data_IF_700310638361
#
_entry.id   IF_700310638361
#
_cell.length_a   1.000
_cell.length_b   1.000
_cell.length_c   1.000
_cell.angle_alpha   90.00
_cell.angle_beta   90.00
_cell.angle_gamma   90.00
#
_symmetry.space_group_name_H-M   'P 1'
#
loop_
_entity.id
_entity.type
_entity.pdbx_description
1 polymer ?
#
# COMPACT_ATOMS: atom_id res chain seq x y z
N UNK A 1 -3.16 0.00 -31.93
CA UNK A 1 -4.15 -0.62 -31.56
C UNK A 1 -3.53 -1.26 -30.67
N UNK A 2 -2.71 -2.35 -31.06
CA UNK A 2 -1.53 -3.22 -30.07
C UNK A 2 -0.72 -3.10 -28.90
N UNK A 3 -0.09 -1.14 -29.19
CA UNK A 3 0.69 -0.94 -28.31
C UNK A 3 0.17 -0.44 -26.90
N UNK A 4 -1.11 0.37 -27.24
CA UNK A 4 -1.95 0.81 -25.58
C UNK A 4 -2.39 -0.74 -25.04
N UNK A 5 -3.33 -1.47 -25.57
CA UNK A 5 -3.61 -2.47 -24.75
C UNK A 5 -2.33 -3.80 -24.99
N UNK A 6 -1.37 -3.59 -25.31
CA UNK A 6 -0.14 -4.25 -24.22
C UNK A 6 0.44 -3.63 -23.26
N UNK A 7 0.52 -2.20 -23.03
CA UNK A 7 0.53 -1.50 -22.03
C UNK A 7 -0.20 -1.57 -20.54
N UNK A 8 -1.60 -1.65 -21.18
CA UNK A 8 -3.02 -1.59 -20.18
C UNK A 8 -2.58 -3.14 -19.34
N UNK A 9 -2.02 -4.43 -20.32
CA UNK A 9 -1.69 -5.37 -19.32
C UNK A 9 -0.45 -5.28 -18.79
N UNK A 10 0.85 -4.75 -18.94
CA UNK A 10 1.97 -4.91 -18.24
C UNK A 10 1.53 -3.71 -17.35
N UNK A 11 0.89 -2.50 -17.23
CA UNK A 11 0.66 -2.06 -16.42
C UNK A 11 -0.41 -2.62 -15.23
N UNK A 12 -1.10 -3.51 -15.28
CA UNK A 12 -2.18 -4.44 -14.38
C UNK A 12 -1.12 -5.77 -13.42
N UNK A 13 0.17 -5.98 -14.56
CA UNK A 13 1.18 -7.44 -14.28
C UNK A 13 1.56 -6.45 -13.32
N UNK A 14 1.75 -5.19 -13.58
CA UNK A 14 2.95 -4.65 -12.41
C UNK A 14 2.71 -4.19 -10.70
N UNK A 15 1.19 -3.71 -10.78
CA UNK A 15 0.54 -3.50 -9.90
C UNK A 15 0.33 -4.48 -9.05
N UNK A 16 -0.25 -5.62 -9.34
CA UNK A 16 -0.61 -7.10 -8.86
C UNK A 16 -2.33 -6.53 -8.44
N UNK A 17 -2.48 -7.39 -7.34
CA UNK A 17 -3.37 -7.20 -6.81
C UNK A 17 -3.99 -6.05 -6.12
N UNK A 18 -5.20 -5.15 -5.97
CA UNK A 18 -5.37 -4.40 -5.92
C UNK A 18 -6.36 -5.15 -4.41
N UNK A 19 -6.14 -4.33 -2.88
CA UNK A 19 -7.19 -4.67 -1.99
C UNK A 19 -7.92 -3.48 -1.22
N UNK A 20 -9.07 -3.34 -1.48
CA UNK A 20 -9.49 -2.43 -0.44
C UNK A 20 -9.03 -1.75 0.51
N UNK A 21 -9.13 -0.68 0.76
CA UNK A 21 -8.88 0.10 2.31
C UNK A 21 -10.09 0.45 2.74
N UNK A 22 -10.42 0.08 3.54
CA UNK A 22 -11.71 0.70 4.67
C UNK A 22 -13.18 0.05 3.92
N UNK A 23 -13.96 1.01 4.03
CA UNK A 23 -15.41 0.77 3.33
C UNK A 23 -15.16 0.59 2.07
N UNK A 24 -16.67 0.23 1.18
CA UNK A 24 -17.27 0.60 0.09
C UNK A 24 -17.22 2.50 -0.08
N UNK A 25 -17.32 2.72 0.63
CA UNK A 25 -17.76 4.34 0.30
C UNK A 25 -16.32 4.93 0.34
N UNK A 26 -15.33 4.21 0.88
CA UNK A 26 -14.15 5.13 1.02
C UNK A 26 -13.17 5.39 -0.48
N UNK A 27 -13.44 4.55 -1.47
CA UNK A 27 -12.56 5.03 -2.50
C UNK A 27 -11.53 4.61 -2.59
N UNK A 28 -10.87 4.00 -1.82
CA UNK A 28 -9.26 3.76 -1.92
C UNK A 28 -9.08 1.90 -1.83
N UNK A 29 -7.84 2.15 -2.41
CA UNK A 29 -6.87 0.99 -2.39
C UNK A 29 -5.22 0.91 -2.20
N UNK A 30 -4.82 -0.34 -1.51
CA UNK A 30 -3.75 -0.60 -1.47
C UNK A 30 -3.18 -1.95 -2.27
N UNK A 31 -1.91 -1.45 -3.03
CA UNK A 31 -1.13 -3.23 -3.56
C UNK A 31 -1.01 -3.99 -2.61
N UNK A 32 -1.20 -5.27 -3.34
CA UNK A 32 -1.03 -6.29 -2.59
C UNK A 32 0.58 -6.32 -1.72
N UNK A 33 1.25 -6.38 -2.72
CA UNK A 33 2.99 -5.80 -2.71
C UNK A 33 3.34 -4.89 -1.05
N UNK A 34 3.03 -3.81 -0.94
CA UNK A 34 2.86 -2.50 -0.32
C UNK A 34 2.16 -3.01 1.11
N UNK A 35 1.05 -3.88 1.18
CA UNK A 35 0.30 -4.31 2.22
C UNK A 35 0.99 -5.94 2.55
N UNK A 36 1.82 -6.41 1.76
CA UNK A 36 2.84 -7.70 2.08
C UNK A 36 4.21 -7.48 2.99
N UNK A 37 4.60 -6.33 2.32
CA UNK A 37 5.67 -5.73 2.91
C UNK A 37 5.09 -5.24 4.33
N UNK A 38 4.20 -4.22 4.85
CA UNK A 38 3.59 -4.01 5.69
C UNK A 38 3.93 -4.31 6.96
N UNK A 39 3.15 -5.70 6.73
CA UNK A 39 2.73 -6.94 7.36
C UNK A 39 4.10 -7.89 7.39
N UNK A 40 5.12 -8.28 6.69
CA UNK A 40 5.79 -9.09 6.87
C UNK A 40 7.51 -8.32 7.49
N UNK A 41 7.14 -6.67 8.15
CA UNK A 41 8.25 -5.95 8.38
C UNK A 41 7.95 -5.99 10.00
N UNK A 42 6.44 -5.97 10.28
CA UNK A 42 5.50 -6.68 11.25
C UNK A 42 5.45 -8.07 12.14
N UNK A 43 5.56 -8.81 10.88
CA UNK A 43 6.05 -10.41 11.74
C UNK A 43 7.25 -10.66 12.02
N UNK A 44 8.01 -10.06 11.01
CA UNK A 44 9.89 -10.06 11.53
C UNK A 44 10.18 -9.46 13.17
N UNK A 45 9.50 -9.13 13.76
CA UNK A 45 9.61 -8.24 14.73
C UNK A 45 9.14 -9.58 16.01
N UNK A 46 8.45 -10.65 15.58
CA UNK A 46 8.46 -11.73 16.52
C UNK A 46 9.44 -12.45 16.07
N UNK A 47 10.11 -12.93 17.91
CA UNK A 47 11.42 -13.75 18.06
C UNK A 47 10.77 -14.85 17.67
N UNK A 48 12.38 -15.68 16.41
CA UNK A 48 12.11 -17.14 16.09
C UNK A 48 10.87 -17.10 15.26
N UNK A 49 10.20 -16.49 14.60
CA UNK A 49 9.64 -16.55 13.02
C UNK A 49 9.93 -16.23 12.04
N UNK A 50 10.19 -16.67 10.94
CA UNK A 50 10.13 -16.23 9.64
C UNK A 50 9.24 -16.92 9.00
N UNK A 51 8.40 -15.54 8.20
CA UNK A 51 7.61 -15.90 6.86
C UNK A 51 8.59 -16.15 5.41
N UNK A 52 7.93 -17.24 5.38
CA UNK A 52 8.66 -17.50 3.31
C UNK A 52 7.51 -16.82 2.43
N UNK A 53 6.30 -16.68 2.82
CA UNK A 53 4.87 -16.12 1.65
C UNK A 53 3.84 -15.93 3.11
N UNK A 54 3.47 -14.58 2.04
CA UNK A 54 2.06 -13.88 2.93
C UNK A 54 1.36 -13.43 1.67
N UNK A 55 0.22 -14.01 1.73
CA UNK A 55 -0.89 -13.27 0.45
C UNK A 55 -2.11 -13.13 1.28
N UNK A 56 -3.00 -12.32 0.46
CA UNK A 56 -3.87 -11.39 0.51
C UNK A 56 -5.48 -11.17 -0.55
N UNK A 57 -6.13 -12.16 -0.04
CA UNK A 57 -7.38 -12.52 -0.77
C UNK A 57 -8.66 -12.09 -0.35
N UNK A 58 -9.71 -12.07 -0.98
CA UNK A 58 -10.99 -12.13 -0.40
C UNK A 58 -11.86 -13.01 0.59
N UNK A 59 -11.88 -13.34 1.87
CA UNK A 59 -12.61 -14.11 2.59
C UNK A 59 -13.42 -15.25 1.69
N UNK A 60 -13.60 -16.10 1.88
CA UNK A 60 -14.57 -16.87 1.07
C UNK A 60 -15.96 -16.91 1.43
N UNK A 61 -16.93 -17.06 0.74
CA UNK A 61 -18.35 -17.12 1.60
C UNK A 61 -18.92 -15.52 2.30
N UNK A 62 -18.05 -14.51 2.28
CA UNK A 62 -18.69 -13.01 2.50
C UNK A 62 -19.30 -12.63 1.75
N UNK A 63 -20.14 -11.37 2.10
CA UNK A 63 -20.82 -10.60 1.30
C UNK A 63 -19.69 -9.53 0.47
N UNK A 64 -20.46 -9.40 -0.99
CA UNK A 64 -19.30 -8.34 -1.73
C UNK A 64 -19.99 -7.12 -1.87
N UNK A 65 -20.03 -5.84 -1.08
CA UNK A 65 -20.29 -4.58 -1.71
C UNK A 65 -20.02 -3.75 -2.50
N UNK A 66 -20.89 -3.40 -3.17
CA UNK A 66 -20.73 -2.69 -4.60
C UNK A 66 -19.65 -1.26 -4.21
N UNK A 67 -18.49 -1.01 -4.61
CA UNK A 67 -17.69 0.38 -4.87
C UNK A 67 -18.51 1.44 -4.88
N UNK A 68 -18.94 2.61 -3.72
CA UNK A 68 -19.38 3.92 -4.57
C UNK A 68 -18.33 4.69 -5.74
N UNK A 69 -17.10 4.28 -5.58
CA UNK A 69 -16.17 4.78 -6.68
C UNK A 69 -15.27 3.54 -7.53
N UNK A 70 -15.46 4.15 -8.74
CA UNK A 70 -15.10 3.12 -9.71
C UNK A 70 -14.04 2.70 -9.46
N UNK A 71 -13.86 1.70 -9.19
CA UNK A 71 -12.56 0.77 -8.94
C UNK A 71 -11.61 0.59 -9.99
N UNK A 72 -10.27 0.97 -9.82
CA UNK A 72 -9.28 0.78 -10.43
C UNK A 72 -9.03 -0.81 -11.19
N UNK A 73 -8.29 -1.15 -12.43
CA UNK A 73 -8.20 -2.56 -13.24
C UNK A 73 -7.52 -3.12 -12.02
N UNK A 74 -7.92 -4.79 -11.79
CA UNK A 74 -7.55 -5.14 -10.91
C UNK A 74 -7.24 -5.50 -9.50
N UNK A 75 -8.81 -4.54 -8.99
CA UNK A 75 -8.89 -3.86 -7.87
C UNK A 75 -9.65 -5.37 -7.23
N UNK A 76 -9.92 -5.79 -6.00
CA UNK A 76 -10.82 -6.69 -5.16
C UNK A 76 -11.79 -6.13 -5.05
N UNK A 77 -13.07 -6.69 -5.29
CA UNK A 77 -14.13 -6.00 -4.39
C UNK A 77 -14.34 -5.07 -3.40
N UNK A 78 -14.87 -4.48 -2.20
CA UNK A 78 -14.61 -4.37 -1.24
C UNK A 78 -15.60 -5.68 -0.19
N UNK A 79 -14.89 -6.08 0.83
CA UNK A 79 -15.51 -6.85 1.42
C UNK A 79 -14.48 -7.42 2.34
N UNK A 80 -14.61 -8.34 3.13
CA UNK A 80 -13.74 -9.16 4.27
C UNK A 80 -12.33 -9.57 3.46
N UNK A 81 -11.14 -9.78 3.94
CA UNK A 81 -10.00 -10.24 3.61
C UNK A 81 -9.68 -10.95 4.34
N UNK A 82 -8.70 -11.71 3.70
CA UNK A 82 -8.66 -13.49 4.73
C UNK A 82 -6.68 -13.31 4.29
N UNK A 83 -5.99 -13.32 5.53
CA UNK A 83 -4.48 -13.33 5.10
C UNK A 83 -4.00 -14.77 5.16
N UNK A 84 -3.29 -15.53 3.91
CA UNK A 84 -2.80 -16.72 3.93
C UNK A 84 -1.23 -16.21 4.15
N UNK A 85 -0.42 -17.20 5.30
CA UNK A 85 0.81 -17.26 5.44
C UNK A 85 1.74 -18.52 5.82
N UNK A 86 2.59 -18.66 4.97
CA UNK A 86 3.28 -19.84 5.78
C UNK A 86 4.84 -19.09 6.11
N UNK A 87 5.29 -20.12 7.36
CA UNK A 87 6.29 -19.42 8.37
C UNK A 87 7.25 -20.55 8.72
N UNK A 88 8.23 -20.34 9.08
CA UNK A 88 9.38 -21.24 9.69
C UNK A 88 9.38 -21.09 11.40
N UNK A 89 8.95 -21.51 12.48
CA UNK A 89 9.27 -21.35 13.75
C UNK A 89 10.85 -21.87 14.53
N UNK A 90 11.58 -21.18 15.47
CA UNK A 90 12.11 -21.43 16.08
C UNK A 90 11.66 -22.70 17.11
N UNK A 91 12.11 -23.31 17.60
CA UNK A 91 11.46 -24.52 18.57
C UNK A 91 11.92 -23.84 20.10
N UNK A 92 12.32 -23.12 20.01
CA UNK A 92 12.95 -22.34 21.94
C UNK A 92 10.85 -21.98 22.70
N UNK A 93 10.24 -22.01 22.12
CA UNK A 93 8.92 -21.51 22.20
C UNK A 93 8.02 -22.64 21.54
N UNK A 94 6.63 -22.72 22.36
CA UNK A 94 5.50 -23.63 21.59
C UNK A 94 5.06 -23.45 20.35
N UNK A 95 5.14 -24.18 19.79
CA UNK A 95 4.26 -23.81 18.16
C UNK A 95 2.70 -22.92 18.17
N UNK A 96 2.38 -23.79 18.97
CA UNK A 96 0.63 -22.98 18.85
C UNK A 96 0.67 -21.47 19.63
N UNK A 97 1.53 -21.08 20.77
CA UNK A 97 2.10 -19.90 21.23
C UNK A 97 2.46 -18.66 19.92
N UNK A 98 3.43 -19.10 19.29
CA UNK A 98 3.64 -18.86 18.46
C UNK A 98 3.03 -18.48 17.25
N UNK A 99 2.36 -19.38 16.90
CA UNK A 99 0.91 -19.41 15.90
C UNK A 99 0.08 -18.22 16.12
N UNK A 100 -0.30 -18.33 17.51
CA UNK A 100 -1.38 -17.41 17.71
C UNK A 100 -0.93 -16.12 18.40
N UNK A 101 0.47 -15.80 18.34
CA UNK A 101 0.79 -14.35 18.61
C UNK A 101 0.98 -14.00 17.33
N UNK A 102 1.52 -14.84 15.50
CA UNK A 102 1.54 -13.93 14.34
C UNK A 102 0.31 -13.86 14.29
N UNK A 103 -0.64 -14.46 14.86
CA UNK A 103 -1.90 -14.79 13.79
C UNK A 103 -2.33 -13.34 14.31
N UNK A 104 -2.62 -12.88 15.54
CA UNK A 104 -2.92 -11.81 16.37
C UNK A 104 -2.19 -10.83 15.68
N UNK A 105 -1.00 -10.77 15.45
CA UNK A 105 0.11 -9.53 15.12
C UNK A 105 -0.36 -9.56 13.72
N UNK A 106 -0.30 -10.50 12.97
CA UNK A 106 -0.78 -9.93 11.44
C UNK A 106 -2.26 -9.52 10.92
N UNK A 107 -3.13 -9.82 12.34
CA UNK A 107 -4.64 -9.58 12.32
C UNK A 107 -4.67 -7.94 12.33
N UNK A 108 -3.30 -7.53 13.70
CA UNK A 108 -3.86 -6.16 14.19
C UNK A 108 -3.10 -5.81 13.48
N UNK A 109 -2.01 -5.67 12.52
CA UNK A 109 -1.39 -5.06 11.89
C UNK A 109 -2.11 -4.31 10.84
N UNK A 110 -3.05 -5.49 10.21
CA UNK A 110 -3.88 -5.45 8.98
C UNK A 110 -4.91 -4.54 9.37
N UNK A 111 -5.49 -4.91 10.33
CA UNK A 111 -6.73 -3.66 10.37
C UNK A 111 -6.09 -2.33 11.27
N UNK A 112 -5.27 -2.38 12.07
CA UNK A 112 -5.11 -1.17 12.99
C UNK A 112 -4.05 -0.72 12.33
N UNK A 113 -3.68 -0.89 11.72
CA UNK A 113 -1.73 0.18 10.92
C UNK A 113 -2.45 0.17 9.10
N UNK A 114 -2.82 -0.13 8.40
CA UNK A 114 -3.11 -0.29 7.46
C UNK A 114 -4.32 -0.15 6.84
N UNK A 115 -5.71 -0.47 7.74
CA UNK A 115 -7.14 -0.16 7.61
C UNK A 115 -7.84 -1.54 6.89
N UNK A 116 -6.85 -2.53 6.57
CA UNK A 116 -7.63 -3.42 5.93
C UNK A 116 -8.93 -4.32 6.45
N UNK A 117 -10.25 -4.61 5.86
CA UNK A 117 -10.91 -5.21 6.73
C UNK A 117 -10.72 -6.67 6.57
N UNK A 118 -9.28 -7.40 7.45
CA UNK A 118 -9.86 -8.85 7.68
C UNK A 118 -9.88 -9.46 8.90
N UNK A 119 -10.21 -10.48 8.43
CA UNK A 119 -11.40 -10.99 9.24
C UNK A 119 -10.80 -12.69 9.68
N UNK A 120 -9.60 -13.20 9.05
CA UNK A 120 -8.96 -14.48 9.40
C UNK A 120 -7.62 -14.44 8.79
N UNK A 121 -6.82 -15.23 9.38
CA UNK A 121 -5.48 -15.46 8.68
C UNK A 121 -5.12 -17.22 9.16
N UNK A 122 -4.89 -17.90 7.90
CA UNK A 122 -4.58 -19.19 7.87
C UNK A 122 -3.02 -19.49 7.71
N UNK A 123 -2.56 -19.77 8.77
CA UNK A 123 -1.27 -19.89 9.33
C UNK A 123 -0.94 -21.06 9.08
N UNK A 124 0.57 -21.67 8.03
CA UNK A 124 0.97 -22.75 7.61
C UNK A 124 2.38 -22.79 8.28
N UNK A 125 2.66 -23.88 9.01
CA UNK A 125 4.24 -23.90 9.27
C UNK A 125 4.40 -24.68 8.54
N UNK A 126 5.82 -24.59 7.60
CA UNK A 126 7.10 -25.11 6.71
C UNK A 126 7.52 -25.68 7.35
N UNK A 127 8.79 -25.26 8.10
CA UNK A 127 9.86 -26.21 9.24
C UNK A 127 9.55 -25.74 10.19
N UNK A 128 10.86 -26.40 11.12
CA UNK A 128 10.95 -25.96 12.60
C UNK A 128 12.47 -25.95 12.22
N UNK A 129 12.81 -24.93 13.08
CA UNK A 129 14.47 -24.56 13.21
C UNK A 129 14.76 -25.14 14.77
N UNK A 130 16.06 -25.81 14.78
CA UNK A 130 16.43 -25.52 16.40
C UNK A 130 18.05 -24.47 16.14
N UNK A 131 17.39 -24.27 17.37
CA UNK A 131 18.66 -22.90 17.63
C UNK A 131 19.87 -23.53 17.69
N UNK A 132 20.41 -23.56 16.74
CA UNK A 132 22.16 -24.01 17.40
C UNK A 132 22.50 -22.89 18.65
N UNK A 133 23.10 -23.83 19.66
CA UNK A 133 23.71 -23.49 20.61
C UNK A 133 25.05 -22.61 20.24
N UNK A 134 24.71 -22.12 20.80
CA UNK A 134 26.02 -20.25 20.27
C UNK A 134 27.27 -20.85 20.08
N UNK A 135 27.69 -21.70 19.14
CA UNK A 135 29.13 -21.75 18.84
C UNK A 135 29.45 -20.97 18.01
N UNK A 136 30.74 -20.43 18.30
CA UNK A 136 31.58 -19.19 17.80
C UNK A 136 31.69 -19.29 16.36
N UNK A 137 30.85 -18.57 15.71
CA UNK A 137 31.84 -18.23 14.00
C UNK A 137 32.48 -17.70 14.07
N UNK A 138 33.13 -17.97 12.65
CA UNK A 138 34.62 -16.51 12.28
C UNK A 138 34.04 -15.51 11.68
N UNK A 139 33.85 -14.45 11.58
CA UNK A 139 33.58 -13.19 10.76
C UNK A 139 34.04 -13.35 9.73
N UNK A 140 33.81 -13.63 8.77
CA UNK A 140 34.16 -13.45 7.30
C UNK A 140 33.51 -12.11 7.28
N UNK A 141 34.25 -11.27 6.89
CA UNK A 141 33.92 -9.67 6.14
C UNK A 141 33.87 -10.00 4.52
N UNK A 142 32.97 -9.85 3.76
CA UNK A 142 32.86 -9.69 2.51
C UNK A 142 32.32 -8.36 1.64
N UNK A 143 33.05 -7.44 1.85
CA UNK A 143 33.15 -6.00 1.42
C UNK A 143 32.36 -5.97 -0.12
N UNK A 144 30.64 -5.70 0.22
CA UNK A 144 29.77 -5.32 -1.12
C UNK A 144 30.58 -4.16 -1.62
N UNK A 145 30.75 -3.79 -2.78
CA UNK A 145 30.68 -2.95 -3.15
C UNK A 145 29.21 -2.08 -3.76
N UNK A 146 29.51 -0.85 -3.49
CA UNK A 146 27.84 0.30 -3.44
C UNK A 146 28.35 0.73 -4.61
N UNK A 147 27.11 0.70 -5.55
CA UNK A 147 26.68 1.06 -6.93
C UNK A 147 26.17 2.59 -6.75
N UNK A 148 26.63 3.93 -7.18
CA UNK A 148 26.43 5.32 -6.94
C UNK A 148 25.50 5.27 -7.97
N UNK A 149 24.28 5.98 -7.79
CA UNK A 149 23.17 6.27 -8.62
C UNK A 149 23.61 7.26 -9.29
N UNK A 150 23.73 7.56 -10.26
CA UNK A 150 24.21 8.43 -11.54
C UNK A 150 23.18 9.19 -11.75
N UNK A 151 23.10 10.72 -11.99
CA UNK A 151 21.73 11.60 -12.36
C UNK A 151 21.72 11.70 -13.56
N UNK A 152 20.47 11.38 -14.05
CA UNK A 152 20.05 11.53 -15.28
C UNK A 152 19.07 13.22 -15.64
N UNK A 153 20.08 13.70 -16.26
CA UNK A 153 19.10 14.77 -16.71
C UNK A 153 17.56 14.63 -17.41
N UNK A 154 17.24 15.75 -16.89
CA UNK A 154 15.47 15.70 -17.83
C UNK A 154 15.91 16.41 -19.43
N UNK A 155 15.26 16.16 -20.48
CA UNK A 155 15.09 16.25 -21.64
C UNK A 155 13.86 16.78 -21.88
N UNK A 156 14.02 18.20 -21.97
CA UNK A 156 12.74 19.11 -22.48
C UNK A 156 12.21 18.35 -24.17
N UNK A 157 10.95 18.06 -24.29
CA UNK A 157 10.10 18.13 -25.64
C UNK A 157 8.95 19.00 -25.74
N UNK A 158 8.80 19.77 -26.47
CA UNK A 158 8.53 21.43 -26.81
C UNK A 158 6.40 21.17 -26.71
N UNK A 159 5.76 21.85 -26.93
CA UNK A 159 4.54 21.70 -26.29
C UNK A 159 3.33 21.73 -28.06
N UNK A 160 2.77 20.78 -27.60
CA UNK A 160 1.64 20.58 -28.39
C UNK A 160 0.18 21.10 -27.89
N UNK A 161 0.33 22.12 -28.69
CA UNK A 161 -0.91 23.05 -28.76
C UNK A 161 -2.35 22.53 -28.17
N UNK A 162 -3.15 22.32 -27.46
CA UNK A 162 -4.43 21.89 -27.42
C UNK A 162 -5.03 20.82 -25.61
N UNK A 163 -3.88 20.73 -25.11
CA UNK A 163 -3.94 20.19 -23.95
C UNK A 163 -3.53 21.05 -22.59
N UNK A 164 -3.63 22.13 -23.25
CA UNK A 164 -2.84 23.15 -21.58
C UNK A 164 -3.83 23.03 -20.38
N UNK A 165 -5.43 23.24 -20.82
CA UNK A 165 -6.09 23.33 -19.93
C UNK A 165 -6.17 22.23 -18.73
N UNK A 166 -6.28 20.88 -19.39
CA UNK A 166 -6.34 19.33 -18.71
C UNK A 166 -4.81 19.43 -18.43
N UNK A 167 -3.55 19.36 -18.59
CA UNK A 167 -2.60 19.38 -18.18
C UNK A 167 -1.85 20.35 -16.70
N UNK A 168 -2.65 21.64 -16.94
CA UNK A 168 -2.72 22.53 -15.87
C UNK A 168 -3.94 21.87 -14.47
N UNK A 169 -4.75 21.36 -14.83
CA UNK A 169 -5.51 20.82 -13.79
C UNK A 169 -5.04 19.51 -13.05
N UNK A 170 -4.48 18.52 -14.18
CA UNK A 170 -3.85 17.86 -13.75
C UNK A 170 -2.57 18.04 -12.58
N UNK A 171 -1.72 18.94 -12.85
CA UNK A 171 -0.29 19.31 -12.20
C UNK A 171 -1.55 19.99 -10.83
N UNK A 172 -2.11 20.60 -10.62
CA UNK A 172 -3.15 21.51 -9.48
C UNK A 172 -3.18 20.08 -8.98
N UNK A 173 -4.13 18.83 -9.15
CA UNK A 173 -4.18 18.26 -8.98
C UNK A 173 -3.66 17.30 -7.60
N UNK A 174 -2.10 17.31 -8.50
CA UNK A 174 -1.19 16.44 -8.19
C UNK A 174 -0.23 16.90 -6.83
N UNK A 175 -0.05 18.91 -7.11
CA UNK A 175 0.42 19.46 -6.16
C UNK A 175 -0.23 19.44 -5.15
N UNK A 176 -2.03 19.58 -5.04
CA UNK A 176 -3.11 19.18 -3.53
C UNK A 176 -2.30 18.15 -3.34
N UNK A 177 -2.65 16.83 -4.18
CA UNK A 177 -2.40 15.47 -3.23
C UNK A 177 -1.37 15.40 -2.32
N UNK A 178 -0.09 15.95 -3.14
CA UNK A 178 1.43 16.13 -2.60
C UNK A 178 1.54 16.73 -1.18
N UNK A 179 0.83 17.82 -1.18
CA UNK A 179 0.56 18.79 -0.13
C UNK A 179 -0.17 18.24 1.16
N UNK A 180 -0.86 16.40 1.10
CA UNK A 180 -1.58 16.43 2.25
C UNK A 180 -0.56 16.20 3.20
N UNK A 181 -0.42 16.01 4.58
CA UNK A 181 -0.03 15.45 5.67
C UNK A 181 0.28 14.10 5.50
N UNK A 182 1.23 13.18 5.66
CA UNK A 182 1.13 11.53 5.47
C UNK A 182 1.95 11.24 3.64
N UNK A 183 1.47 11.96 3.34
CA UNK A 183 1.65 11.86 1.68
C UNK A 183 3.72 12.25 1.41
N UNK A 184 4.23 10.78 1.41
CA UNK A 184 5.74 10.74 0.62
C UNK A 184 6.21 11.44 -0.11
N UNK A 185 5.25 10.83 -1.50
CA UNK A 185 5.46 11.23 -2.44
C UNK A 185 4.66 10.65 -3.42
N UNK A 186 4.41 11.25 -4.72
CA UNK A 186 3.33 10.69 -5.77
C UNK A 186 3.77 9.34 -6.12
N UNK A 187 3.64 8.36 -6.86
CA UNK A 187 3.99 7.49 -7.51
C UNK A 187 3.46 7.14 -8.83
N UNK A 188 4.50 7.15 -9.72
CA UNK A 188 4.40 6.36 -11.07
C UNK A 188 4.20 4.95 -11.33
N UNK A 189 3.37 4.40 -11.60
CA UNK A 189 3.57 3.03 -11.86
C UNK A 189 3.73 2.91 -13.37
N UNK A 190 4.30 2.32 -13.73
CA UNK A 190 5.25 1.83 -15.10
C UNK A 190 4.74 2.69 -16.45
N UNK A 191 5.37 4.01 -16.26
CA UNK A 191 4.85 5.15 -17.45
C UNK A 191 3.63 5.44 -17.31
N UNK A 192 2.53 5.42 -16.27
CA UNK A 192 1.41 6.16 -15.91
C UNK A 192 1.91 7.28 -15.33
N UNK A 193 0.86 8.17 -15.27
CA UNK A 193 1.23 9.79 -14.57
C UNK A 193 0.28 9.07 -13.18
N UNK A 194 1.34 10.17 -11.83
CA UNK A 194 0.71 9.95 -10.44
C UNK A 194 -0.73 10.10 -10.64
N UNK A 195 -1.34 11.05 -11.43
CA UNK A 195 -2.49 11.38 -11.90
C UNK A 195 -3.54 11.36 -12.96
N UNK A 196 -4.12 10.47 -12.96
CA UNK A 196 -4.86 10.54 -13.86
C UNK A 196 -6.14 11.29 -14.08
N UNK A 197 -6.72 11.85 -15.12
CA UNK A 197 -8.21 12.30 -14.76
C UNK A 197 -8.74 11.67 -16.53
N UNK A 198 -10.12 11.18 -15.95
CA UNK A 198 -11.03 10.80 -16.93
C UNK A 198 -12.20 11.44 -17.08
N UNK A 199 -12.89 12.41 -18.51
CA UNK A 199 -14.65 12.72 -18.66
C UNK A 199 -15.13 11.42 -18.93
N UNK A 200 -16.53 11.67 -18.47
CA UNK A 200 -17.43 10.72 -18.74
C UNK A 200 -18.61 10.98 -19.14
N UNK A 201 -19.46 11.36 -20.38
CA UNK A 201 -20.39 11.92 -20.78
C UNK A 201 -21.49 11.49 -20.13
N UNK A 202 -21.88 9.99 -19.97
CA UNK A 202 -23.12 8.90 -19.78
C UNK A 202 -22.35 8.46 -18.48
N UNK A 203 -23.58 8.83 -17.69
CA UNK A 203 -23.35 10.50 -17.06
C UNK A 203 -22.22 11.31 -16.72
N UNK A 204 -22.53 12.53 -17.03
CA UNK A 204 -21.37 13.65 -17.34
C UNK A 204 -20.92 13.70 -15.51
N UNK A 205 -19.02 13.35 -15.79
CA UNK A 205 -18.75 13.51 -14.47
C UNK A 205 -17.30 13.23 -15.02
N UNK A 206 -16.26 13.06 -13.64
CA UNK A 206 -14.93 13.66 -13.85
C UNK A 206 -14.46 11.87 -12.59
N UNK A 207 -13.75 11.12 -13.36
CA UNK A 207 -12.97 10.47 -12.26
C UNK A 207 -11.85 10.95 -12.30
N UNK A 208 -11.02 10.74 -11.37
CA UNK A 208 -9.90 11.27 -10.94
C UNK A 208 -9.05 9.67 -10.05
N UNK A 209 -8.20 9.66 -10.36
CA UNK A 209 -6.83 8.32 -10.07
C UNK A 209 -5.99 8.74 -9.64
N UNK A 210 -5.43 9.13 -8.12
CA UNK A 210 -4.39 9.56 -7.56
C UNK A 210 -3.11 8.43 -6.86
N UNK A 211 -2.07 7.80 -7.83
CA UNK A 211 -1.08 7.34 -6.86
C UNK A 211 -0.24 7.77 -5.89
N UNK A 212 -0.06 7.36 -4.90
CA UNK A 212 0.94 7.49 -3.80
C UNK A 212 1.67 6.68 -3.26
N UNK A 213 2.66 6.99 -2.36
CA UNK A 213 3.26 6.55 -1.54
C UNK A 213 2.96 7.20 -0.13
N UNK A 214 2.71 6.48 0.89
CA UNK A 214 2.50 6.51 2.04
C UNK A 214 3.42 7.02 3.26
N UNK A 215 4.21 7.97 4.45
CA UNK A 215 5.04 8.15 4.81
C UNK A 215 5.51 7.23 5.91
N UNK A 216 6.23 7.69 7.02
CA UNK A 216 6.60 6.44 8.25
C UNK A 216 5.65 7.35 9.22
N UNK A 217 5.34 6.52 10.21
CA UNK A 217 4.04 7.07 10.81
C UNK A 217 2.83 7.39 10.92
N UNK A 218 2.63 7.34 9.52
CA UNK A 218 0.90 7.61 9.17
C UNK A 218 0.39 6.77 8.57
N UNK A 219 -0.93 6.43 9.30
CA UNK A 219 -1.90 5.42 8.69
C UNK A 219 -3.02 5.53 7.56
N UNK A 220 -2.46 4.62 6.84
CA UNK A 220 -2.38 4.38 4.94
C UNK A 220 -3.66 4.87 5.01
N UNK A 221 -5.41 4.56 5.17
CA UNK A 221 -6.20 4.62 5.24
C UNK A 221 -6.62 6.18 5.38
N UNK A 222 -5.90 6.51 6.58
CA UNK A 222 -6.52 7.94 7.34
C UNK A 222 -6.07 8.94 5.77
N UNK A 223 -4.56 8.61 5.80
CA UNK A 223 -3.82 9.48 4.50
C UNK A 223 -4.74 9.79 3.14
N UNK A 224 -5.72 8.65 3.06
CA UNK A 224 -5.66 8.32 1.20
C UNK A 224 -7.18 9.02 1.50
N UNK A 225 -8.03 9.11 2.60
CA UNK A 225 -9.12 9.56 2.94
C UNK A 225 -8.89 11.31 2.55
N UNK A 226 -7.38 11.68 3.59
CA UNK A 226 -7.60 13.31 3.33
C UNK A 226 -7.06 13.49 2.08
N UNK A 227 -6.46 12.47 1.00
CA UNK A 227 -5.40 12.89 0.00
C UNK A 227 -7.14 13.21 -1.18
N UNK A 228 -8.08 11.94 -0.60
CA UNK A 228 -9.57 11.95 -1.59
C UNK A 228 -10.10 13.05 -1.89
N UNK A 229 -10.34 13.80 -0.53
CA UNK A 229 -10.90 14.88 0.47
C UNK A 229 -10.54 16.31 -0.15
N UNK A 230 -9.47 16.25 -0.35
CA UNK A 230 -8.57 17.75 -0.96
C UNK A 230 -8.41 17.61 -2.21
N UNK A 231 -8.65 16.12 -3.13
CA UNK A 231 -8.26 16.46 -4.38
C UNK A 231 -10.06 16.70 -4.82
N UNK A 232 -11.22 16.01 -4.15
CA UNK A 232 -12.18 16.15 -4.23
C UNK A 232 -12.72 18.15 -4.36
N UNK A 233 -12.32 18.17 -3.76
CA UNK A 233 -12.49 19.60 -3.37
C UNK A 233 -11.89 20.33 -4.60
N UNK A 234 -10.90 20.25 -4.66
CA UNK A 234 -9.97 21.16 -5.70
C UNK A 234 -10.48 21.15 -7.10
N UNK A 235 -11.12 19.60 -7.46
CA UNK A 235 -11.70 19.36 -8.68
C UNK A 235 -13.05 20.11 -8.91
N UNK A 236 -13.79 20.52 -7.70
CA UNK A 236 -15.45 21.19 -7.87
C UNK A 236 -14.83 21.94 -8.42
N UNK A 237 -13.91 22.98 -8.65
CA UNK A 237 -13.62 24.36 -8.71
C UNK A 237 -13.43 24.74 -10.02
N UNK A 238 -13.23 23.10 -10.60
CA UNK A 238 -12.88 23.36 -12.55
C UNK A 238 -14.00 22.31 -13.26
N UNK A 239 -14.86 21.76 -12.04
CA UNK A 239 -15.83 20.38 -13.54
C UNK A 239 -17.26 21.31 -12.89
N UNK A 240 -18.53 21.32 -13.65
CA UNK A 240 -19.23 21.66 -13.14
C UNK A 240 -20.51 20.31 -13.21
N UNK A 241 -19.69 19.03 -12.46
CA UNK A 241 -20.02 17.75 -12.59
C UNK A 241 -19.63 17.03 -11.47
N UNK A 242 -20.21 16.01 -10.75
CA UNK A 242 -19.96 15.30 -9.76
C UNK A 242 -18.53 14.78 -10.57
N UNK A 243 -17.40 15.18 -9.29
CA UNK A 243 -16.29 14.44 -9.36
C UNK A 243 -16.19 12.97 -8.56
N UNK A 244 -15.45 12.34 -8.76
CA UNK A 244 -14.99 10.78 -8.07
C UNK A 244 -13.51 10.91 -8.40
N UNK A 245 -13.09 10.52 -7.18
CA UNK A 245 -11.64 10.13 -6.54
C UNK A 245 -11.22 9.00 -6.16
N UNK A 246 -10.51 7.84 -6.63
CA UNK A 246 -9.71 6.87 -6.64
C UNK A 246 -8.21 7.14 -5.45
N UNK A 247 -8.14 6.50 -5.10
CA UNK A 247 -6.89 6.56 -4.55
C UNK A 247 -6.13 5.35 -3.79
N UNK A 248 -4.66 5.46 -4.71
CA UNK A 248 -4.43 4.51 -4.84
C UNK A 248 -2.89 4.15 -4.31
N UNK A 249 -2.66 3.48 -3.10
CA UNK A 249 -1.64 3.52 -1.99
C UNK A 249 -0.61 2.39 -2.67
N UNK A 250 0.83 2.86 -3.41
CA UNK A 250 1.72 1.47 -3.94
C UNK A 250 2.71 1.05 -2.96
N UNK A 251 2.75 2.05 -2.09
CA UNK A 251 4.03 1.71 -0.82
C UNK A 251 3.61 2.24 0.55
N UNK A 252 4.13 1.49 1.18
CA UNK A 252 4.25 2.28 2.59
C UNK A 252 5.27 2.32 3.30
N UNK A 253 5.71 3.15 3.88
CA UNK A 253 7.23 3.15 4.69
C UNK A 253 7.22 2.75 6.18
N UNK A 254 8.44 2.28 6.36
CA UNK A 254 8.27 1.26 8.04
C UNK A 254 7.77 1.87 8.80
N UNK A 255 6.99 1.58 9.55
CA UNK A 255 6.24 2.09 10.98
C UNK A 255 7.35 1.80 12.01
N UNK A 256 7.40 3.43 12.61
CA UNK A 256 8.72 3.47 13.99
C UNK A 256 8.12 3.03 14.96
N UNK A 257 7.66 2.23 15.58
CA UNK A 257 7.29 2.15 16.89
C UNK A 257 8.19 3.18 17.79
N UNK A 258 7.09 4.38 18.27
CA UNK A 258 7.67 4.92 19.35
C UNK A 258 7.64 4.57 20.70
N UNK A 259 8.50 4.28 20.89
CA UNK A 259 8.52 2.92 22.56
C UNK A 259 8.29 4.02 23.27
N UNK A 260 7.16 3.75 24.09
CA UNK A 260 6.88 4.61 24.86
C UNK A 260 7.92 4.93 25.72
N UNK A 261 8.05 6.09 26.17
CA UNK A 261 9.46 6.32 26.95
C UNK A 261 8.80 5.89 28.25
N UNK A 262 8.87 5.11 29.26
CA UNK A 262 8.80 5.02 30.46
C UNK A 262 9.53 6.41 31.21
N UNK A 263 8.46 7.30 31.88
CA UNK A 263 8.76 8.19 32.73
C UNK A 263 9.17 7.50 34.67
N UNK A 264 10.68 6.88 34.49
CA UNK A 264 10.81 6.29 36.15
C UNK A 264 10.78 7.81 36.81
N UNK A 265 9.41 7.59 37.36
CA UNK A 265 9.35 8.65 38.71
C UNK A 265 10.36 8.74 40.01
N UNK A 266 10.92 9.12 40.37
CA UNK A 266 11.87 8.91 41.14
C UNK A 266 11.06 9.16 42.65
N UNK A 267 11.26 8.14 43.27
CA UNK A 267 10.70 8.64 44.82
C UNK A 267 11.38 9.35 45.76
N UNK A 268 10.97 10.32 46.00
CA UNK A 268 11.68 11.15 47.19
C UNK A 268 11.91 10.60 48.88
#
# INVERSE_FOLDING_TARGET
>A
MTEAWTQAVRSQLDLGRLLPLGGPHDGTWITEQAAVQALGRTAAEIPGVRLESLRIGSAPLQPVSEPAVRPPASALPPGSLTIEAAFTASLVRPLPETADELRSTLLGAATERLGLATVTADLRVTDLREVPEAGVTPRTAETAMRPTPEAAAARNSPPVTGTGSMRGLVRELADVAAGVPGVARLTAVLGSRPVRVEDHDDPPGRHIEVHLAVGPGHHPLKVARAVREAVAEAATTHTPGPATVAVLITETAAWRQTSPVTVLSTPQ
#
